data_IF_830769582351
#
_entry.id   IF_830769582351
#
_cell.length_a   1.000
_cell.length_b   1.000
_cell.length_c   1.000
_cell.angle_alpha   90.00
_cell.angle_beta   90.00
_cell.angle_gamma   90.00
#
_symmetry.space_group_name_H-M   'P 1'
#
loop_
_entity.id
_entity.type
_entity.pdbx_description
1 polymer ?
#
# COMPACT_ATOMS: atom_id res chain seq x y z
N UNK A 1 0.04 1.68 -6.82
CA UNK A 1 0.37 1.13 -5.00
C UNK A 1 0.54 -0.10 -4.73
N UNK A 2 -0.12 -1.08 -5.17
CA UNK A 2 0.20 -2.34 -5.12
C UNK A 2 1.95 -3.00 -5.66
N UNK A 3 2.12 -2.35 -6.75
CA UNK A 3 3.63 -2.37 -7.16
C UNK A 3 4.73 -1.89 -6.46
N UNK A 4 4.34 -0.69 -6.09
CA UNK A 4 5.21 0.11 -5.03
C UNK A 4 5.60 -0.41 -3.62
N UNK A 5 4.39 -1.22 -2.87
CA UNK A 5 4.22 -1.97 -1.81
C UNK A 5 5.13 -3.64 -2.17
N UNK A 6 4.80 -3.91 -3.40
CA UNK A 6 5.65 -4.66 -3.85
C UNK A 6 7.44 -5.05 -3.93
N UNK A 7 7.69 -3.74 -4.77
CA UNK A 7 8.90 -2.93 -4.80
C UNK A 7 9.86 -2.93 -3.07
N UNK A 8 8.76 -2.34 -2.07
CA UNK A 8 9.45 -2.15 -0.73
C UNK A 8 9.17 -3.24 0.11
N UNK A 9 9.26 -4.64 -0.22
CA UNK A 9 8.97 -5.50 -0.12
C UNK A 9 7.84 -6.19 0.74
N UNK A 10 6.67 -5.37 0.56
CA UNK A 10 5.55 -6.10 1.22
C UNK A 10 4.93 -7.32 0.29
N UNK A 11 4.51 -7.94 1.36
CA UNK A 11 3.66 -9.51 0.28
C UNK A 11 2.11 -9.37 0.60
N UNK A 12 1.92 -10.05 -0.11
CA UNK A 12 0.19 -10.09 -0.19
C UNK A 12 -0.16 -10.72 1.19
N UNK A 13 -0.56 -10.69 2.26
CA UNK A 13 -0.88 -11.53 2.99
C UNK A 13 -2.17 -12.15 3.03
N UNK A 14 -3.26 -11.25 2.55
CA UNK A 14 -4.92 -12.25 2.63
C UNK A 14 -5.15 -10.90 1.64
N UNK A 15 -6.26 -12.17 0.64
CA UNK A 15 -7.65 -11.42 -0.06
C UNK A 15 -8.78 -11.59 0.79
N UNK A 16 -9.49 -10.18 1.13
CA UNK A 16 -10.57 -10.06 1.86
C UNK A 16 -11.67 -10.31 0.98
N UNK A 17 -12.52 -11.19 1.26
CA UNK A 17 -13.65 -11.47 -0.26
C UNK A 17 -14.45 -9.96 -0.87
N UNK A 18 -13.23 -8.95 -0.53
CA UNK A 18 -13.76 -7.35 -0.96
C UNK A 18 -12.78 -6.94 -1.65
N UNK A 19 -13.11 -5.71 -2.22
CA UNK A 19 -12.17 -4.83 -3.18
C UNK A 19 -11.16 -4.62 -2.14
N UNK A 20 -11.08 -4.81 -0.91
CA UNK A 20 -9.46 -4.49 -0.70
C UNK A 20 -8.38 -5.71 -0.25
N UNK A 21 -7.10 -5.41 -0.21
CA UNK A 21 -5.73 -5.93 0.02
C UNK A 21 -5.29 -6.06 1.17
N UNK A 22 -5.05 -6.84 1.86
CA UNK A 22 -3.99 -6.56 2.97
C UNK A 22 -2.61 -7.02 2.43
N UNK A 23 -1.63 -6.02 2.28
CA UNK A 23 0.15 -6.50 2.33
C UNK A 23 0.56 -6.15 3.89
N UNK A 24 1.75 -7.25 4.20
CA UNK A 24 2.35 -7.26 5.21
C UNK A 24 3.81 -6.83 4.61
N UNK A 25 5.19 -6.53 6.03
CA UNK A 25 6.37 -6.40 5.93
C UNK A 25 6.95 -7.49 6.35
N UNK A 26 7.77 -8.01 6.31
CA UNK A 26 8.53 -8.80 7.55
C UNK A 26 8.73 -8.25 8.77
N UNK A 27 9.20 -6.51 8.97
CA UNK A 27 9.74 -5.93 9.46
C UNK A 27 7.92 -6.01 10.48
N UNK A 28 7.22 -6.13 10.01
CA UNK A 28 6.19 -5.80 11.33
C UNK A 28 5.07 -5.19 10.62
N UNK A 29 5.60 -4.06 9.43
CA UNK A 29 4.69 -2.78 8.94
C UNK A 29 3.72 -3.84 8.49
N UNK A 30 1.82 -3.09 7.96
CA UNK A 30 0.61 -3.74 7.75
C UNK A 30 0.28 -2.34 6.92
N UNK A 31 -0.42 -2.55 5.78
CA UNK A 31 -1.07 -1.37 5.24
C UNK A 31 -2.14 -2.34 4.59
N UNK A 32 -3.38 -1.27 4.48
CA UNK A 32 -4.56 -1.86 3.35
C UNK A 32 -4.49 -1.03 2.29
N UNK A 33 -4.40 -1.48 0.89
CA UNK A 33 -4.97 -0.89 -0.38
C UNK A 33 -6.35 -1.12 -0.78
N UNK A 34 -6.85 -0.59 -1.26
CA UNK A 34 -8.02 -0.60 -2.20
C UNK A 34 -7.41 -1.57 -3.59
N UNK A 35 -7.80 -2.27 -4.12
CA UNK A 35 -7.63 -3.08 -5.47
C UNK A 35 -8.34 -2.67 -6.60
N UNK A 36 -9.50 -2.30 -6.74
CA UNK A 36 -10.44 -1.94 -7.31
C UNK A 36 -9.82 -1.20 -8.59
N UNK A 37 -10.04 -1.70 -9.80
CA UNK A 37 -9.31 -0.94 -11.19
C UNK A 37 -9.89 0.27 -11.59
N UNK A 38 -9.08 1.18 -12.11
CA UNK A 38 -9.86 2.01 -12.57
C UNK A 38 -10.06 3.18 -11.80
N UNK A 39 -9.64 3.76 -10.20
CA UNK A 39 -10.32 4.73 -9.50
C UNK A 39 -8.67 5.08 -9.00
N UNK A 40 -8.83 6.05 -9.26
CA UNK A 40 -7.38 7.23 -8.64
C UNK A 40 -7.79 6.94 -6.76
N UNK A 41 -6.45 6.75 -6.37
CA UNK A 41 -6.21 6.45 -4.78
C UNK A 41 -7.21 7.88 -4.11
N UNK A 42 -7.80 8.43 -3.39
CA UNK A 42 -7.78 9.70 -2.30
C UNK A 42 -6.58 9.82 -2.29
N UNK A 43 -6.32 11.60 -1.88
CA UNK A 43 -4.90 11.71 -1.33
C UNK A 43 -4.98 11.64 0.47
N UNK A 44 -6.20 11.44 1.13
CA UNK A 44 -6.31 10.99 2.30
C UNK A 44 -6.01 9.80 2.57
N UNK A 45 -6.34 8.62 1.83
CA UNK A 45 -5.89 6.92 1.36
C UNK A 45 -4.48 7.10 1.71
N UNK A 46 -4.13 7.59 0.25
CA UNK A 46 -2.64 7.85 0.11
C UNK A 46 -1.52 8.31 1.32
N UNK A 47 -1.98 9.21 2.05
CA UNK A 47 -1.47 9.40 3.13
C UNK A 47 -1.73 8.65 4.16
N UNK A 48 -2.45 7.84 4.70
CA UNK A 48 -2.80 6.87 4.89
C UNK A 48 -2.21 6.20 5.43
N UNK A 49 -1.88 5.44 3.85
CA UNK A 49 -1.07 4.13 3.62
C UNK A 49 0.72 4.65 3.95
N UNK A 50 1.13 5.87 3.45
CA UNK A 50 1.92 6.57 3.70
C UNK A 50 2.98 6.80 5.44
N UNK A 51 1.82 6.74 5.59
CA UNK A 51 1.64 6.68 7.36
C UNK A 51 1.75 4.98 8.28
N UNK A 52 1.06 4.39 7.62
CA UNK A 52 1.11 2.94 8.28
C UNK A 52 2.70 2.09 7.43
N UNK A 53 2.90 2.74 6.42
CA UNK A 53 4.35 2.31 5.82
C UNK A 53 5.35 3.04 6.41
N UNK A 54 4.91 3.64 6.92
CA UNK A 54 6.38 4.60 7.68
C UNK A 54 7.18 5.25 6.25
N UNK A 55 6.54 5.53 5.30
CA UNK A 55 7.66 6.08 4.12
C UNK A 55 7.42 7.40 4.25
N UNK A 56 8.18 8.49 3.75
CA UNK A 56 7.98 9.68 3.10
C UNK A 56 7.91 9.72 1.30
N UNK A 57 7.00 10.92 2.02
CA UNK A 57 6.12 11.64 0.39
C UNK A 57 7.76 11.37 -0.88
N UNK A 58 9.18 11.98 -0.59
CA UNK A 58 9.81 11.65 -1.54
C UNK A 58 9.83 10.70 -2.16
N UNK A 59 10.49 9.68 -1.15
CA UNK A 59 10.77 8.34 -1.01
C UNK A 59 9.30 7.75 -1.61
N UNK A 60 8.69 7.47 -1.55
CA UNK A 60 7.48 6.94 -2.11
C UNK A 60 7.20 7.90 -3.94
N UNK A 61 7.53 9.17 -4.14
CA UNK A 61 8.02 9.48 -5.86
C UNK A 61 8.96 9.23 -6.33
N UNK A 62 10.13 8.34 -5.77
CA UNK A 62 11.28 7.30 -6.09
C UNK A 62 10.63 6.11 -6.67
N UNK A 63 9.41 5.71 -6.47
CA UNK A 63 9.11 4.18 -6.50
C UNK A 63 8.21 3.89 -7.66
N UNK A 64 7.61 4.83 -8.11
CA UNK A 64 6.14 5.25 -8.70
C UNK A 64 6.64 4.85 -10.28
#
# INVERSE_FOLDING_TARGET
MVRVLEKLGFEKHRHSRTSHLVMKHSDGRRTTVSIRAGKDIPIGTLHAILRDISISRDEFMSLL
#
